data_IF_240656096004
#
_entry.id   IF_240656096004
#
_cell.length_a   1.000
_cell.length_b   1.000
_cell.length_c   1.000
_cell.angle_alpha   90.00
_cell.angle_beta   90.00
_cell.angle_gamma   90.00
#
_symmetry.space_group_name_H-M   'P 1'
#
loop_
_entity.id
_entity.type
_entity.pdbx_description
1 polymer ?
#
# COMPACT_ATOMS: atom_id res chain seq x y z
N UNK A 1 -78.68 -17.05 2.93
CA UNK A 1 -78.37 -15.64 2.05
C UNK A 1 -77.13 -16.04 2.38
N UNK A 2 -75.73 -16.79 1.52
CA UNK A 2 -74.78 -16.33 1.73
C UNK A 2 -73.90 -15.48 1.70
N UNK A 3 -72.92 -14.51 2.49
CA UNK A 3 -72.60 -13.64 2.86
C UNK A 3 -70.67 -14.05 1.82
N UNK A 4 -70.78 -13.58 0.55
CA UNK A 4 -69.00 -14.35 0.02
C UNK A 4 -68.11 -12.74 0.31
N UNK A 5 -67.02 -13.19 0.57
CA UNK A 5 -65.66 -12.34 1.23
C UNK A 5 -64.74 -12.78 -0.01
N UNK A 6 -64.61 -11.33 -0.54
CA UNK A 6 -63.55 -11.14 -1.88
C UNK A 6 -62.61 -10.58 -1.28
N UNK A 7 -61.73 -11.78 -1.44
CA UNK A 7 -59.98 -11.24 -1.09
C UNK A 7 -59.43 -10.33 -2.47
N UNK A 8 -59.19 -9.27 -2.43
CA UNK A 8 -58.35 -8.52 -2.99
C UNK A 8 -56.97 -9.21 -3.40
N UNK A 9 -56.43 -9.21 -4.09
CA UNK A 9 -55.00 -9.91 -4.17
C UNK A 9 -53.62 -8.75 -4.80
N UNK A 10 -53.25 -7.57 -3.92
CA UNK A 10 -52.16 -6.99 -4.66
C UNK A 10 -51.05 -7.48 -4.82
N UNK A 11 -50.42 -7.63 -6.07
CA UNK A 11 -49.16 -7.85 -7.00
C UNK A 11 -48.61 -7.04 -6.28
N UNK A 12 -47.68 -6.91 -5.67
CA UNK A 12 -46.73 -6.47 -5.61
C UNK A 12 -45.78 -6.38 -6.50
N UNK A 13 -45.97 -5.85 -8.17
CA UNK A 13 -44.32 -5.28 -8.84
C UNK A 13 -43.73 -5.13 -8.20
N UNK A 14 -42.56 -5.24 -7.80
CA UNK A 14 -40.78 -5.22 -7.92
C UNK A 14 -39.75 -4.66 -9.40
N UNK A 15 -40.15 -3.13 -9.92
CA UNK A 15 -39.68 -2.89 -10.76
C UNK A 15 -38.26 -3.04 -10.52
N UNK A 16 -37.79 -4.17 -10.32
CA UNK A 16 -35.96 -4.03 -10.53
C UNK A 16 -35.55 -3.14 -12.16
N UNK A 17 -35.06 -1.43 -11.70
CA UNK A 17 -34.41 -0.90 -12.32
C UNK A 17 -33.31 -1.66 -13.51
N UNK A 18 -33.37 -1.46 -14.99
CA UNK A 18 -32.05 -2.30 -15.35
C UNK A 18 -30.95 -1.84 -14.70
N UNK A 19 -29.97 -2.77 -14.43
CA UNK A 19 -28.56 -2.16 -14.20
C UNK A 19 -28.07 -1.87 -14.95
N UNK A 20 -27.68 -0.28 -14.59
CA UNK A 20 -26.85 0.56 -16.01
C UNK A 20 -25.70 0.17 -16.31
N UNK A 21 -24.60 -0.49 -17.35
CA UNK A 21 -23.92 -1.15 -17.71
C UNK A 21 -22.65 0.13 -17.29
N UNK A 22 -21.51 -0.14 -16.74
CA UNK A 22 -20.37 1.03 -16.26
C UNK A 22 -19.91 1.21 -17.42
N UNK A 23 -19.94 2.95 -17.81
CA UNK A 23 -19.18 3.51 -18.93
C UNK A 23 -17.79 3.76 -18.55
N UNK A 24 -16.97 3.51 -19.61
CA UNK A 24 -15.61 3.41 -19.93
C UNK A 24 -15.05 4.87 -19.47
N UNK A 25 -14.50 5.31 -19.09
CA UNK A 25 -14.12 6.64 -18.22
C UNK A 25 -13.45 7.29 -19.83
N UNK A 26 -13.54 8.80 -20.11
CA UNK A 26 -12.86 9.15 -21.25
C UNK A 26 -11.57 10.18 -20.68
N UNK A 27 -11.44 10.41 -19.39
CA UNK A 27 -9.99 10.92 -18.99
C UNK A 27 -8.92 10.13 -19.05
N UNK A 28 -8.00 10.72 -19.27
CA UNK A 28 -6.58 10.60 -19.85
C UNK A 28 -5.65 10.12 -18.49
N UNK A 29 -4.64 9.02 -18.32
CA UNK A 29 -4.08 8.88 -17.20
C UNK A 29 -2.64 8.33 -17.93
N UNK A 30 -1.71 9.06 -17.16
CA UNK A 30 -0.21 8.37 -17.41
C UNK A 30 -0.26 6.67 -17.16
N UNK A 31 -0.16 6.11 -18.10
CA UNK A 31 -0.55 4.45 -18.08
C UNK A 31 0.97 3.32 -18.46
N UNK A 32 1.95 4.22 -18.19
CA UNK A 32 3.57 3.61 -18.40
C UNK A 32 3.51 2.27 -19.65
N UNK A 33 3.66 1.11 -19.15
CA UNK A 33 3.67 0.00 -20.28
C UNK A 33 2.43 -0.53 -20.48
N UNK A 34 1.58 0.29 -19.60
CA UNK A 34 -0.06 -0.82 -19.75
C UNK A 34 -0.52 -0.04 -20.96
N UNK A 35 -0.57 -0.93 -22.26
CA UNK A 35 -0.76 -0.03 -23.08
C UNK A 35 -2.61 -0.02 -23.22
N UNK A 36 -3.54 0.95 -23.67
CA UNK A 36 -4.63 1.09 -23.25
C UNK A 36 -5.77 0.61 -22.79
N UNK A 37 -5.67 1.17 -21.19
CA UNK A 37 -6.33 0.39 -20.17
C UNK A 37 -7.56 0.77 -20.79
N UNK A 38 -8.75 -0.40 -19.87
CA UNK A 38 -9.96 -0.21 -19.91
C UNK A 38 -10.52 -0.22 -18.68
N UNK A 39 -11.05 1.74 -17.86
CA UNK A 39 -11.04 2.40 -16.86
C UNK A 39 -12.06 2.36 -16.72
N UNK A 40 -12.90 1.78 -15.44
CA UNK A 40 -14.51 2.07 -15.34
C UNK A 40 -14.33 2.72 -13.91
N UNK A 41 -15.05 3.82 -13.69
CA UNK A 41 -15.14 4.59 -12.00
C UNK A 41 -16.53 4.48 -11.26
N UNK A 42 -16.54 3.89 -10.10
CA UNK A 42 -18.13 3.54 -9.51
C UNK A 42 -18.79 5.31 -9.32
N UNK A 43 -20.13 5.20 -8.96
CA UNK A 43 -20.66 6.09 -8.78
C UNK A 43 -20.73 6.47 -6.71
N UNK A 44 -19.96 7.33 -6.52
CA UNK A 44 -19.85 8.24 -5.12
C UNK A 44 -18.85 6.94 -4.54
N UNK A 45 -18.40 6.57 -2.94
CA UNK A 45 -17.61 6.13 -2.57
C UNK A 45 -16.81 5.13 -3.11
N UNK A 46 -15.72 5.20 -3.40
CA UNK A 46 -14.95 3.55 -3.80
C UNK A 46 -14.53 2.97 -2.18
N UNK A 47 -15.18 1.79 -2.77
CA UNK A 47 -14.82 0.23 -2.08
C UNK A 47 -13.89 -0.44 -2.09
N UNK A 48 -13.01 -0.30 -3.21
CA UNK A 48 -12.31 -0.82 -3.86
C UNK A 48 -11.52 -0.64 -5.08
N UNK A 49 -10.03 -1.21 -5.08
CA UNK A 49 -10.24 -1.44 -6.27
C UNK A 49 -9.45 -2.32 -6.97
N UNK A 50 -9.77 -2.83 -8.42
CA UNK A 50 -9.32 -4.13 -9.41
C UNK A 50 -8.39 -3.80 -10.17
N UNK A 51 -7.59 -4.51 -10.48
CA UNK A 51 -6.81 -4.68 -11.87
C UNK A 51 -6.95 -5.84 -12.51
N UNK A 52 -8.39 -5.94 -13.24
CA UNK A 52 -8.85 -6.92 -13.76
C UNK A 52 -7.75 -7.59 -15.23
N UNK A 53 -7.03 -7.93 -15.04
CA UNK A 53 -6.20 -9.10 -16.14
C UNK A 53 -7.34 -9.97 -17.22
N UNK A 54 -7.30 -9.22 -18.50
CA UNK A 54 -8.03 -11.01 -18.84
C UNK A 54 -7.15 -12.27 -19.86
N UNK A 55 -7.77 -12.93 -19.97
CA UNK A 55 -6.80 -14.04 -20.11
C UNK A 55 -6.68 -14.15 -22.21
N UNK A 56 -6.03 -14.81 -22.44
CA UNK A 56 -5.16 -14.70 -23.63
C UNK A 56 -5.87 -14.43 -25.05
N UNK A 57 -7.19 -14.61 -24.90
CA UNK A 57 -8.63 -14.31 -25.58
C UNK A 57 -8.75 -12.53 -25.63
N UNK A 58 -7.92 -11.94 -25.49
CA UNK A 58 -7.91 -10.41 -24.76
C UNK A 58 -9.45 -9.98 -23.96
N UNK A 59 -9.43 -8.69 -24.24
CA UNK A 59 -10.64 -7.84 -23.08
C UNK A 59 -12.03 -8.28 -23.89
N UNK A 60 -12.88 -8.36 -23.33
CA UNK A 60 -13.93 -8.67 -24.34
C UNK A 60 -15.52 -8.62 -23.41
N UNK A 61 -16.45 -9.38 -23.84
CA UNK A 61 -17.73 -9.13 -23.14
C UNK A 61 -17.85 -9.97 -21.54
N UNK A 62 -16.59 -10.99 -21.75
CA UNK A 62 -16.88 -11.07 -20.28
C UNK A 62 -16.06 -10.53 -18.80
N UNK A 63 -14.99 -10.38 -19.17
CA UNK A 63 -14.34 -9.05 -18.77
C UNK A 63 -15.10 -7.49 -18.28
N UNK A 64 -16.00 -7.28 -19.30
CA UNK A 64 -16.64 -6.31 -19.32
C UNK A 64 -17.96 -6.40 -17.88
N UNK A 65 -18.84 -7.29 -18.67
CA UNK A 65 -19.72 -7.81 -17.43
C UNK A 65 -19.17 -8.25 -16.43
N UNK A 66 -17.46 -9.01 -15.56
CA UNK A 66 -17.27 -8.50 -14.65
C UNK A 66 -17.18 -6.94 -14.03
N UNK A 67 -16.21 -6.10 -14.60
CA UNK A 67 -16.10 -4.58 -14.54
C UNK A 67 -17.40 -4.36 -14.51
N UNK A 68 -18.67 -4.17 -14.72
CA UNK A 68 -19.91 -3.71 -14.60
C UNK A 68 -20.26 -4.25 -13.11
N UNK A 69 -19.98 -5.69 -12.73
CA UNK A 69 -19.77 -6.35 -11.28
C UNK A 69 -19.79 -5.12 -10.42
N UNK A 70 -18.25 -5.04 -10.09
CA UNK A 70 -17.43 -4.64 -9.76
C UNK A 70 -17.68 -3.66 -9.44
N UNK A 71 -17.99 -2.76 -10.67
CA UNK A 71 -18.18 -1.01 -10.66
C UNK A 71 -19.58 -0.86 -9.94
N UNK A 72 -20.69 -2.09 -9.65
CA UNK A 72 -21.82 -1.75 -8.77
C UNK A 72 -21.56 -1.81 -7.28
N UNK A 73 -20.99 -3.12 -7.27
CA UNK A 73 -20.17 -2.82 -5.39
C UNK A 73 -20.02 -1.45 -4.86
N UNK A 74 -19.05 -0.55 -5.99
CA UNK A 74 -17.92 0.44 -5.95
C UNK A 74 -16.36 0.39 -5.72
N UNK A 75 -15.86 -0.58 -6.88
CA UNK A 75 -15.20 -0.69 -7.35
C UNK A 75 -14.75 0.17 -8.10
N UNK A 76 -12.94 0.65 -7.80
CA UNK A 76 -12.44 0.98 -9.36
C UNK A 76 -12.03 -0.23 -10.09
N UNK A 77 -12.38 -0.23 -11.34
CA UNK A 77 -11.84 -1.76 -11.90
C UNK A 77 -10.73 -1.09 -13.28
N UNK A 78 -9.97 -1.41 -13.67
CA UNK A 78 -8.62 -1.06 -14.38
C UNK A 78 -8.29 -2.33 -14.95
N UNK A 79 -8.89 -2.47 -16.26
CA UNK A 79 -8.80 -3.41 -17.57
C UNK A 79 -7.69 -3.55 -17.84
N UNK A 80 -7.07 -4.38 -18.05
CA UNK A 80 -5.57 -4.66 -19.00
C UNK A 80 -6.21 -6.31 -19.92
N UNK A 81 -5.91 -5.83 -21.18
CA UNK A 81 -6.20 -6.67 -22.78
C UNK A 81 -4.55 -7.23 -22.41
N UNK A 82 -4.36 -8.65 -21.95
CA UNK A 82 -3.45 -9.64 -21.75
C UNK A 82 -2.63 -9.49 -22.93
N UNK A 83 -3.33 -10.06 -24.37
CA UNK A 83 -2.62 -10.05 -25.44
C UNK A 83 -1.84 -8.90 -25.53
N UNK A 84 -2.48 -7.47 -25.73
CA UNK A 84 -1.90 -6.11 -25.99
C UNK A 84 -1.00 -5.70 -24.67
N UNK A 85 -1.50 -6.00 -23.90
CA UNK A 85 -0.13 -5.86 -22.87
C UNK A 85 1.34 -6.99 -22.92
N UNK A 86 1.27 -8.06 -23.45
CA UNK A 86 2.39 -9.21 -23.87
C UNK A 86 3.14 -8.40 -25.12
N UNK A 87 2.38 -7.72 -26.00
CA UNK A 87 2.93 -7.16 -27.38
C UNK A 87 3.98 -5.96 -26.67
N UNK A 88 3.59 -4.96 -26.16
CA UNK A 88 4.13 -3.89 -25.53
C UNK A 88 5.45 -4.33 -24.67
N UNK A 89 5.41 -5.28 -23.55
CA UNK A 89 6.56 -5.96 -22.80
C UNK A 89 7.43 -6.30 -23.57
N UNK A 90 7.43 -6.89 -24.85
CA UNK A 90 8.00 -7.30 -25.57
C UNK A 90 9.09 -6.42 -26.49
N UNK A 91 8.28 -5.53 -27.32
CA UNK A 91 8.59 -4.57 -27.73
C UNK A 91 9.84 -3.44 -26.54
N UNK A 92 9.58 -3.33 -25.21
CA UNK A 92 10.34 -2.62 -23.88
C UNK A 92 11.64 -3.00 -24.12
N UNK A 93 13.01 -1.98 -24.41
CA UNK A 93 14.08 -2.04 -24.36
C UNK A 93 14.48 -1.86 -22.76
N UNK A 94 14.71 -3.62 -22.48
CA UNK A 94 15.21 -3.49 -20.97
C UNK A 94 16.64 -3.09 -20.43
N UNK A 95 17.31 -2.67 -21.91
CA UNK A 95 18.49 -1.70 -21.43
C UNK A 95 18.33 -0.61 -20.86
N UNK A 96 17.01 -0.40 -21.00
CA UNK A 96 16.85 0.93 -20.10
C UNK A 96 16.85 1.64 -18.53
N UNK A 97 16.39 -0.34 -18.19
CA UNK A 97 16.51 -0.39 -16.43
C UNK A 97 16.73 -1.84 -16.78
N UNK A 98 18.41 -1.53 -16.41
CA UNK A 98 19.22 -2.96 -16.17
C UNK A 98 19.02 -4.41 -16.34
N UNK A 99 18.43 -4.50 -17.78
CA UNK A 99 18.13 -5.35 -18.53
C UNK A 99 17.02 -6.64 -17.94
N UNK A 100 15.85 -5.96 -17.09
CA UNK A 100 14.66 -6.50 -16.63
C UNK A 100 13.74 -5.80 -17.00
N UNK A 101 12.28 -5.90 -16.81
CA UNK A 101 11.62 -5.59 -16.97
C UNK A 101 10.28 -5.23 -15.44
N UNK A 102 10.09 -3.80 -14.82
CA UNK A 102 9.79 -3.35 -14.02
C UNK A 102 8.16 -3.14 -13.51
N UNK A 103 6.98 -3.65 -13.49
CA UNK A 103 5.63 -3.81 -13.73
C UNK A 103 4.64 -3.14 -12.74
N UNK A 104 5.09 -2.90 -11.73
CA UNK A 104 4.37 -2.23 -10.16
C UNK A 104 4.58 -1.30 -10.08
N UNK A 105 5.58 -0.20 -10.99
CA UNK A 105 5.33 0.67 -10.89
C UNK A 105 4.15 1.64 -11.37
N UNK A 106 3.99 1.04 -12.48
CA UNK A 106 3.14 1.59 -13.27
C UNK A 106 1.39 1.50 -13.02
N UNK A 107 1.63 -0.12 -12.23
CA UNK A 107 0.13 -0.58 -11.77
C UNK A 107 -0.16 0.53 -10.61
N UNK A 108 1.04 1.00 -9.57
CA UNK A 108 1.04 1.38 -8.48
C UNK A 108 0.43 3.17 -8.98
N UNK A 109 0.74 3.42 -9.82
CA UNK A 109 1.22 4.89 -10.40
C UNK A 109 -0.57 5.14 -10.86
N UNK A 110 -0.66 4.50 -11.89
CA UNK A 110 -2.01 4.52 -12.61
C UNK A 110 -3.13 4.37 -11.67
N UNK A 111 -3.11 3.12 -10.79
CA UNK A 111 -4.72 2.61 -9.95
C UNK A 111 -4.40 4.30 -8.71
N UNK A 112 -3.11 5.07 -8.08
CA UNK A 112 -3.61 6.22 -7.58
C UNK A 112 -4.13 7.35 -8.25
N UNK A 113 -3.70 7.53 -9.51
CA UNK A 113 -4.10 8.54 -10.37
C UNK A 113 -5.67 7.94 -10.67
N UNK A 114 -5.90 7.26 -11.04
CA UNK A 114 -7.49 6.60 -11.25
C UNK A 114 -8.69 6.74 -9.81
N UNK A 115 -8.12 6.28 -8.94
CA UNK A 115 -8.66 6.65 -7.77
C UNK A 115 -9.14 7.89 -7.19
N UNK A 116 -8.18 8.78 -7.56
CA UNK A 116 -7.88 10.30 -7.13
C UNK A 116 -9.07 10.92 -8.19
N UNK A 117 -8.88 10.31 -9.29
CA UNK A 117 -10.29 10.84 -10.13
C UNK A 117 -11.53 10.46 -9.66
N UNK A 118 -11.57 9.44 -9.28
CA UNK A 118 -12.62 8.71 -8.71
C UNK A 118 -13.28 9.26 -7.05
N UNK A 119 -12.55 10.30 -6.80
CA UNK A 119 -13.01 11.16 -6.06
C UNK A 119 -11.65 11.05 -4.48
N UNK A 120 -12.47 12.12 -3.32
CA UNK A 120 -11.64 11.67 -2.02
C UNK A 120 -11.98 10.56 -1.19
N UNK A 121 -12.33 9.43 -1.65
CA UNK A 121 -12.80 8.49 -0.97
C UNK A 121 -11.22 7.76 -0.29
N UNK A 122 -11.16 7.05 0.54
CA UNK A 122 -9.99 6.20 1.33
C UNK A 122 -9.32 5.48 -0.06
N UNK A 123 -7.79 5.67 -0.09
CA UNK A 123 -7.13 4.93 -1.19
C UNK A 123 -7.27 3.33 -0.82
N UNK A 124 -7.19 2.38 -1.67
CA UNK A 124 -7.70 1.00 -1.43
C UNK A 124 -6.43 0.65 -2.02
N UNK A 125 -5.83 -0.30 -1.52
CA UNK A 125 -4.21 -0.71 -2.82
C UNK A 125 -4.95 -1.93 -3.52
N UNK A 126 -4.87 -2.18 -5.08
CA UNK A 126 -5.37 -2.75 -6.08
C UNK A 126 -5.42 -4.26 -5.79
N UNK A 127 -6.80 -4.79 -5.72
CA UNK A 127 -6.03 -6.67 -5.89
C UNK A 127 -5.97 -6.13 -7.56
N UNK A 128 -4.83 -7.56 -7.83
CA UNK A 128 -4.54 -8.02 -9.07
C UNK A 128 -4.96 -9.22 -9.10
N UNK A 129 -5.67 -8.91 -10.22
CA UNK A 129 -7.12 -10.88 -10.42
C UNK A 129 -6.99 -11.24 -11.85
N UNK A 130 -7.03 -12.30 -12.49
CA UNK A 130 -7.30 -12.57 -14.01
C UNK A 130 -7.43 -14.12 -13.98
N UNK A 131 -7.91 -14.89 -14.90
CA UNK A 131 -8.19 -15.95 -15.18
C UNK A 131 -7.46 -16.25 -16.05
N UNK A 132 -6.80 -18.10 -16.11
CA UNK A 132 -6.06 -18.11 -16.92
C UNK A 132 -4.43 -17.56 -17.58
N UNK A 133 -4.19 -17.13 -18.42
CA UNK A 133 -3.15 -16.57 -18.98
C UNK A 133 -2.91 -14.83 -18.19
N UNK A 134 -4.33 -14.33 -17.79
CA UNK A 134 -4.20 -13.46 -16.67
C UNK A 134 -3.88 -13.63 -15.47
N UNK A 135 -4.45 -14.86 -15.07
CA UNK A 135 -3.73 -15.15 -13.50
C UNK A 135 -2.94 -15.67 -13.71
N UNK A 136 -1.79 -16.38 -14.95
CA UNK A 136 -0.43 -16.37 -14.81
C UNK A 136 0.50 -15.20 -14.39
N UNK A 137 0.19 -14.00 -15.33
CA UNK A 137 0.66 -12.88 -15.06
C UNK A 137 0.32 -12.17 -14.03
N UNK A 138 -0.42 -12.23 -13.24
CA UNK A 138 -0.90 -11.62 -11.73
C UNK A 138 -0.23 -12.29 -10.47
N UNK A 139 0.37 -14.03 -11.09
CA UNK A 139 1.40 -14.37 -10.16
C UNK A 139 2.25 -13.86 -10.53
N UNK A 140 3.12 -13.52 -11.63
CA UNK A 140 4.21 -12.80 -11.79
C UNK A 140 4.36 -11.63 -11.74
N UNK A 141 3.32 -10.66 -11.52
CA UNK A 141 3.50 -9.60 -10.84
C UNK A 141 3.58 -9.50 -9.47
N UNK A 142 2.94 -10.79 -8.19
CA UNK A 142 3.23 -10.58 -7.72
C UNK A 142 4.65 -11.25 -7.13
N UNK A 143 5.69 -11.43 -8.16
CA UNK A 143 7.01 -12.08 -7.75
C UNK A 143 7.83 -10.56 -7.69
N UNK A 144 7.21 -9.37 -8.54
CA UNK A 144 7.98 -8.16 -8.60
C UNK A 144 7.59 -7.15 -7.19
N UNK A 145 6.26 -7.89 -6.73
CA UNK A 145 5.66 -7.18 -5.72
C UNK A 145 6.43 -5.87 -4.51
N UNK A 146 6.37 -5.30 -4.15
CA UNK A 146 7.00 -4.91 -2.75
C UNK A 146 5.73 -4.52 -1.72
N UNK A 147 6.39 -4.61 -0.51
CA UNK A 147 5.35 -4.56 0.42
C UNK A 147 4.56 -3.58 0.56
N UNK A 148 3.07 -3.71 0.59
CA UNK A 148 2.07 -2.26 0.92
C UNK A 148 2.03 -1.82 -0.67
N UNK A 149 1.97 -2.80 -1.51
CA UNK A 149 1.63 -2.15 -2.86
C UNK A 149 0.74 -2.51 -3.40
N UNK A 150 0.40 -3.67 -3.51
CA UNK A 150 -0.90 -4.33 -3.79
C UNK A 150 -1.87 -5.17 -2.62
N UNK A 151 -3.18 -4.98 -2.77
CA UNK A 151 -3.91 -5.47 -1.41
C UNK A 151 -3.88 -7.10 -1.70
N UNK A 152 -3.80 -7.45 -2.84
CA UNK A 152 -4.11 -8.89 -3.22
C UNK A 152 -4.06 -9.08 -4.01
N UNK A 153 -3.46 -10.48 -4.60
CA UNK A 153 -3.74 -11.42 -5.96
C UNK A 153 -4.23 -12.55 -5.89
N UNK A 154 -5.50 -12.46 -6.81
CA UNK A 154 -6.40 -13.41 -7.07
C UNK A 154 -6.31 -13.97 -8.61
N UNK A 155 -5.69 -15.34 -8.23
CA UNK A 155 -5.70 -16.00 -9.49
C UNK A 155 -6.70 -17.17 -9.92
N UNK A 156 -7.46 -17.52 -11.19
CA UNK A 156 -8.29 -18.52 -11.36
C UNK A 156 -8.11 -19.54 -12.35
N UNK A 157 -7.68 -20.48 -12.07
CA UNK A 157 -6.98 -21.70 -13.46
C UNK A 157 -5.67 -21.28 -13.69
N UNK A 158 -5.12 -20.70 -12.93
CA UNK A 158 -3.66 -19.99 -13.80
C UNK A 158 -3.18 -21.44 -14.91
N UNK A 159 -2.67 -20.47 -15.89
CA UNK A 159 -1.49 -21.37 -16.72
C UNK A 159 -0.58 -21.27 -15.89
N UNK A 160 0.70 -22.03 -16.39
CA UNK A 160 2.18 -22.19 -15.58
C UNK A 160 3.20 -20.95 -16.40
N UNK A 161 3.56 -19.97 -15.72
CA UNK A 161 4.00 -19.26 -16.46
C UNK A 161 3.70 -18.03 -17.46
N UNK A 162 4.67 -16.69 -17.78
CA UNK A 162 4.04 -16.04 -18.84
C UNK A 162 4.69 -16.07 -19.98
N UNK A 163 4.21 -16.21 -21.38
CA UNK A 163 4.77 -16.03 -23.26
C UNK A 163 5.75 -14.87 -23.07
N UNK A 164 6.68 -14.58 -22.10
CA UNK A 164 7.75 -13.43 -22.05
C UNK A 164 8.56 -13.80 -22.10
N UNK A 165 9.78 -14.17 -22.66
CA UNK A 165 11.08 -14.28 -22.98
C UNK A 165 12.37 -13.45 -21.79
N UNK A 166 11.70 -11.91 -22.05
CA UNK A 166 12.04 -10.94 -21.45
C UNK A 166 12.00 -11.04 -19.67
N UNK A 167 13.13 -10.73 -18.66
CA UNK A 167 12.89 -11.27 -17.23
C UNK A 167 12.07 -9.93 -16.38
N UNK A 168 11.56 -10.06 -15.71
CA UNK A 168 10.72 -9.34 -14.22
C UNK A 168 12.26 -8.79 -13.40
N UNK A 169 12.14 -7.38 -13.53
CA UNK A 169 12.58 -7.17 -12.07
C UNK A 169 12.56 -8.17 -10.85
N UNK A 170 12.73 -8.95 -10.08
CA UNK A 170 12.63 -9.26 -9.22
C UNK A 170 13.50 -10.10 -9.17
N UNK A 171 14.10 -10.38 -7.16
CA UNK A 171 15.03 -11.77 -6.89
C UNK A 171 14.78 -13.11 -6.50
N UNK A 172 13.61 -13.00 -7.23
CA UNK A 172 12.57 -14.57 -7.37
C UNK A 172 13.00 -15.33 -8.48
N UNK A 173 13.11 -16.60 -8.06
CA UNK A 173 13.48 -17.57 -9.15
C UNK A 173 12.49 -17.75 -10.40
N UNK A 174 13.27 -18.07 -11.45
CA UNK A 174 13.31 -17.34 -13.10
C UNK A 174 13.50 -19.20 -13.47
N UNK A 175 12.37 -19.38 -13.83
CA UNK A 175 12.77 -20.77 -14.85
C UNK A 175 11.95 -20.44 -16.53
N UNK A 176 12.52 -20.34 -17.40
CA UNK A 176 12.45 -20.71 -18.86
C UNK A 176 11.50 -22.14 -19.23
N UNK A 177 10.66 -22.19 -19.97
CA UNK A 177 9.75 -23.25 -20.15
C UNK A 177 9.53 -23.12 -21.71
N UNK A 178 9.89 -23.83 -22.31
CA UNK A 178 9.59 -23.10 -24.40
C UNK A 178 9.86 -21.33 -24.50
N UNK A 179 8.80 -20.84 -24.60
CA UNK A 179 8.40 -19.19 -24.71
C UNK A 179 8.17 -18.61 -23.44
N UNK A 180 8.07 -19.52 -22.40
CA UNK A 180 7.27 -18.89 -21.40
C UNK A 180 8.26 -18.74 -20.13
N UNK A 181 8.02 -18.23 -19.01
CA UNK A 181 8.97 -17.77 -17.87
C UNK A 181 8.13 -17.91 -16.56
N UNK A 182 8.33 -18.91 -15.90
CA UNK A 182 7.72 -19.07 -14.62
C UNK A 182 8.58 -18.78 -13.44
N UNK A 183 7.84 -18.17 -12.88
CA UNK A 183 8.31 -17.14 -11.54
C UNK A 183 8.03 -17.93 -10.28
N UNK A 184 9.23 -17.83 -9.64
CA UNK A 184 8.87 -17.94 -8.22
C UNK A 184 8.51 -16.96 -7.28
N UNK A 185 8.41 -16.96 -5.86
CA UNK A 185 8.33 -15.39 -4.96
C UNK A 185 9.35 -15.57 -5.07
N UNK A 186 9.84 -14.11 -3.99
CA UNK A 186 10.89 -13.80 -2.90
C UNK A 186 10.93 -14.57 -1.82
N UNK A 187 12.03 -14.82 -1.46
CA UNK A 187 12.28 -15.79 0.22
C UNK A 187 11.78 -14.69 1.32
N UNK A 188 10.89 -15.14 2.25
CA UNK A 188 10.42 -14.05 3.43
C UNK A 188 8.71 -14.34 3.38
N UNK A 189 7.89 -13.23 3.66
CA UNK A 189 6.93 -13.19 3.73
C UNK A 189 6.05 -12.13 2.72
N UNK A 190 4.91 -13.11 2.14
CA UNK A 190 4.50 -12.50 1.01
C UNK A 190 4.35 -10.92 1.14
N UNK A 191 4.46 -9.96 0.20
CA UNK A 191 4.24 -9.23 0.16
C UNK A 191 3.05 -8.36 0.19
N UNK A 192 1.76 -9.71 -0.61
CA UNK A 192 0.36 -9.09 -0.23
C UNK A 192 -0.09 -10.86 0.09
N UNK A 193 -1.43 -10.94 0.23
CA UNK A 193 -1.89 -12.34 -0.09
C UNK A 193 -2.16 -12.74 -1.00
N UNK A 194 -2.19 -13.88 -1.72
CA UNK A 194 -2.46 -15.17 -2.70
C UNK A 194 -3.36 -15.72 -2.49
N UNK A 195 -4.55 -15.94 -3.21
CA UNK A 195 -5.98 -16.99 -3.45
C UNK A 195 -5.57 -17.26 -4.67
N UNK A 196 -5.28 -18.49 -4.99
CA UNK A 196 -5.56 -19.01 -5.98
C UNK A 196 -6.71 -20.02 -5.99
N UNK A 197 -7.83 -19.85 -7.04
CA UNK A 197 -9.11 -20.73 -7.20
C UNK A 197 -8.64 -21.67 -8.47
N UNK A 198 -9.32 -22.82 -8.01
CA UNK A 198 -8.77 -24.29 -9.20
C UNK A 198 -10.22 -24.51 -9.45
N UNK A 199 -10.94 -24.65 -10.88
CA UNK A 199 -11.80 -25.45 -11.35
C UNK A 199 -11.63 -26.86 -11.71
N UNK A 200 -12.76 -27.35 -12.05
CA UNK A 200 -12.44 -28.32 -13.03
C UNK A 200 -11.37 -28.16 -14.33
N UNK A 201 -11.81 -27.46 -14.75
CA UNK A 201 -10.88 -26.90 -16.00
C UNK A 201 -9.75 -26.45 -16.05
N UNK A 202 -8.99 -26.27 -15.02
CA UNK A 202 -7.67 -26.21 -14.44
C UNK A 202 -6.59 -26.70 -15.18
N UNK A 203 -5.67 -25.80 -15.68
CA UNK A 203 -4.81 -27.10 -16.29
C UNK A 203 -3.72 -27.66 -15.15
N UNK A 204 -3.31 -28.84 -15.47
CA UNK A 204 -2.07 -29.77 -14.44
C UNK A 204 -0.92 -28.53 -13.77
N UNK A 205 -0.68 -28.25 -15.18
CA UNK A 205 1.10 -27.26 -14.87
C UNK A 205 0.86 -26.03 -14.66
N UNK A 206 -0.33 -25.37 -14.35
CA UNK A 206 -0.83 -24.00 -13.79
C UNK A 206 -1.25 -24.36 -12.25
N UNK A 207 -1.62 -25.60 -12.22
CA UNK A 207 -1.93 -26.07 -10.54
C UNK A 207 -0.94 -26.25 -9.91
N UNK A 208 0.12 -27.25 -10.55
CA UNK A 208 1.15 -27.58 -10.05
C UNK A 208 2.40 -26.59 -9.97
N UNK A 209 2.19 -25.52 -10.80
CA UNK A 209 2.88 -24.09 -10.11
C UNK A 209 2.49 -23.44 -8.92
N UNK A 210 0.99 -23.21 -9.04
CA UNK A 210 0.78 -22.56 -7.60
C UNK A 210 1.09 -23.54 -6.43
N UNK A 211 0.91 -25.15 -6.26
CA UNK A 211 1.12 -25.56 -5.58
C UNK A 211 2.77 -25.47 -4.82
N UNK A 212 3.60 -25.79 -5.74
CA UNK A 212 5.01 -25.39 -5.60
C UNK A 212 5.17 -24.11 -5.00
N UNK A 213 4.28 -23.03 -5.13
CA UNK A 213 4.62 -21.64 -4.93
C UNK A 213 4.42 -21.62 -2.98
N UNK A 214 2.96 -22.59 -3.21
CA UNK A 214 2.21 -22.78 -1.83
C UNK A 214 3.77 -23.74 -0.58
N UNK A 215 3.95 -24.71 -1.25
CA UNK A 215 5.23 -25.48 -0.66
C UNK A 215 6.55 -23.83 0.17
N UNK A 216 7.00 -23.43 -0.63
CA UNK A 216 7.57 -22.47 -0.54
C UNK A 216 7.06 -21.15 0.79
N UNK A 217 5.70 -20.56 0.24
CA UNK A 217 4.74 -19.58 1.31
C UNK A 217 3.49 -20.46 1.70
N UNK A 218 3.78 -21.24 2.65
CA UNK A 218 2.12 -21.90 3.09
C UNK A 218 1.49 -21.08 3.69
N UNK A 219 1.42 -19.55 3.49
CA UNK A 219 0.26 -18.21 3.59
C UNK A 219 -0.74 -18.35 2.46
N UNK A 220 -0.29 -18.84 1.08
CA UNK A 220 -1.03 -19.36 -0.20
C UNK A 220 -2.52 -19.83 -0.16
N UNK A 221 -3.38 -19.19 -0.38
CA UNK A 221 -4.68 -20.25 -0.23
C UNK A 221 -5.01 -20.75 -1.31
N UNK A 222 -5.27 -21.82 -1.59
CA UNK A 222 -5.68 -22.59 -2.76
C UNK A 222 -6.93 -23.57 -2.40
N UNK A 223 -7.46 -23.33 -3.25
CA UNK A 223 -9.05 -23.31 -3.25
C UNK A 223 -9.44 -24.52 -4.20
N UNK A 224 -10.22 -25.27 -4.31
CA UNK A 224 -10.73 -26.06 -5.01
C UNK A 224 -12.62 -25.45 -5.46
N UNK A 225 -12.90 -24.78 -6.44
CA UNK A 225 -14.10 -24.84 -6.70
C UNK A 225 -14.79 -25.49 -7.36
N UNK A 226 -16.44 -25.15 -7.09
CA UNK A 226 -17.30 -26.23 -8.32
C UNK A 226 -17.54 -25.59 -9.47
N UNK A 227 -17.93 -24.58 -8.97
CA UNK A 227 -18.20 -23.50 -10.61
C UNK A 227 -17.29 -22.73 -11.39
N UNK A 228 -17.95 -22.67 -12.61
CA UNK A 228 -16.75 -22.33 -13.86
C UNK A 228 -16.25 -21.03 -13.26
N UNK A 229 -14.87 -20.71 -13.86
CA UNK A 229 -13.47 -19.86 -13.82
C UNK A 229 -14.24 -18.41 -13.12
N UNK A 230 -15.41 -18.13 -14.39
CA UNK A 230 -15.43 -16.37 -14.07
C UNK A 230 -16.64 -16.35 -12.91
N UNK A 231 -17.16 -17.50 -12.59
CA UNK A 231 -17.98 -17.15 -11.33
C UNK A 231 -17.23 -17.39 -10.33
N UNK A 232 -16.28 -18.52 -10.08
CA UNK A 232 -15.37 -18.20 -9.14
C UNK A 232 -14.35 -16.87 -8.52
N UNK A 233 -14.12 -16.40 -10.08
CA UNK A 233 -13.63 -14.91 -10.35
C UNK A 233 -14.59 -14.03 -9.23
N UNK A 234 -15.80 -13.81 -9.75
CA UNK A 234 -16.45 -12.72 -9.57
C UNK A 234 -16.69 -13.40 -7.76
N UNK A 235 -17.24 -13.99 -7.51
CA UNK A 235 -17.53 -14.99 -6.14
C UNK A 235 -16.69 -13.99 -5.19
N UNK A 236 -15.16 -14.29 -5.76
CA UNK A 236 -14.04 -14.24 -4.84
C UNK A 236 -13.69 -12.67 -4.43
N UNK A 237 -13.80 -12.13 -5.82
CA UNK A 237 -13.80 -10.60 -5.62
C UNK A 237 -14.64 -9.82 -5.08
N UNK A 238 -16.09 -10.32 -4.77
CA UNK A 238 -17.19 -9.45 -3.97
C UNK A 238 -16.33 -9.98 -2.77
N UNK A 239 -16.55 -11.16 -2.50
CA UNK A 239 -15.65 -11.35 -0.88
C UNK A 239 -14.79 -10.35 -0.65
N UNK A 240 -13.32 -10.23 -1.46
CA UNK A 240 -12.15 -9.84 -1.58
C UNK A 240 -13.07 -7.97 -0.96
N UNK A 241 -13.58 -7.10 -2.21
CA UNK A 241 -13.80 -6.17 -1.60
C UNK A 241 -14.73 -6.00 -0.58
N UNK A 242 -15.92 -6.68 0.12
CA UNK A 242 -16.54 -6.10 1.04
C UNK A 242 -15.28 -6.71 2.03
N UNK A 243 -14.10 -7.00 2.25
CA UNK A 243 -13.12 -7.34 3.26
C UNK A 243 -12.41 -5.91 3.42
N UNK A 244 -12.29 -5.49 2.21
CA UNK A 244 -11.44 -4.71 2.09
C UNK A 244 -11.65 -3.16 2.87
N UNK A 245 -12.97 -3.01 3.47
CA UNK A 245 -13.41 -1.83 3.95
C UNK A 245 -13.42 -1.67 5.27
N UNK A 246 -12.47 -1.77 6.25
CA UNK A 246 -11.99 -2.03 7.78
C UNK A 246 -10.54 -1.70 8.06
N UNK A 247 -10.15 -0.83 8.66
CA UNK A 247 -9.19 -0.73 9.70
C UNK A 247 -9.06 -1.65 10.67
N UNK A 248 -8.25 -2.31 11.05
CA UNK A 248 -8.58 -3.96 11.65
C UNK A 248 -7.34 -3.51 13.03
N UNK A 249 -8.14 -2.33 13.65
CA UNK A 249 -7.43 -1.88 15.02
C UNK A 249 -8.29 -1.09 15.38
N UNK A 250 -8.61 -0.89 16.79
CA UNK A 250 -9.59 -0.21 17.89
C UNK A 250 -9.83 1.17 17.28
N UNK A 251 -8.63 1.84 16.84
CA UNK A 251 -8.65 3.59 16.74
C UNK A 251 -8.86 3.70 15.57
N UNK A 252 -9.56 3.10 14.48
CA UNK A 252 -9.96 3.08 13.09
C UNK A 252 -8.65 3.37 12.08
N UNK A 253 -7.51 3.57 12.21
CA UNK A 253 -6.42 4.45 11.83
C UNK A 253 -5.77 3.28 11.23
N UNK A 254 -5.21 3.88 9.76
CA UNK A 254 -4.43 3.13 9.17
C UNK A 254 -3.18 2.83 9.48
N UNK A 255 -2.61 1.68 10.81
CA UNK A 255 -1.90 1.35 11.78
C UNK A 255 -1.25 0.01 11.51
N UNK A 256 -0.05 0.13 11.56
CA UNK A 256 0.53 -1.19 11.38
C UNK A 256 0.97 -1.36 13.02
N UNK A 257 0.60 -2.40 13.92
CA UNK A 257 0.90 -2.97 15.37
C UNK A 257 2.05 -3.91 15.10
N UNK A 258 3.10 -3.34 15.62
CA UNK A 258 4.58 -4.36 15.93
C UNK A 258 4.52 -4.64 17.64
N UNK A 259 3.92 -5.96 17.77
CA UNK A 259 4.37 -6.25 19.32
C UNK A 259 5.25 -6.44 19.49
N UNK A 260 5.77 -6.18 20.94
CA UNK A 260 7.34 -6.26 21.57
C UNK A 260 6.94 -6.17 22.73
N UNK A 261 7.85 -7.44 24.00
CA UNK A 261 7.71 -7.22 24.94
C UNK A 261 8.64 -5.57 26.02
N UNK A 262 7.67 -5.05 26.04
CA UNK A 262 8.81 -3.85 25.85
C UNK A 262 9.87 -3.74 27.06
N UNK A 263 11.64 -3.53 26.55
CA UNK A 263 12.51 -3.20 27.19
C UNK A 263 12.61 -2.84 28.33
N UNK A 264 12.80 -1.31 27.80
CA UNK A 264 13.12 0.32 27.87
C UNK A 264 12.12 0.75 27.95
N UNK A 265 10.82 0.36 28.75
CA UNK A 265 9.08 1.19 29.25
C UNK A 265 8.96 1.95 28.51
N UNK A 266 9.38 2.12 27.10
CA UNK A 266 9.34 2.65 25.94
C UNK A 266 8.42 2.12 24.16
N UNK A 267 7.53 2.93 23.75
CA UNK A 267 6.80 2.55 22.55
C UNK A 267 7.36 3.18 21.46
N UNK A 268 8.08 3.13 20.00
CA UNK A 268 7.75 3.71 19.11
C UNK A 268 6.46 4.18 18.49
N UNK A 269 6.38 5.44 17.81
CA UNK A 269 5.38 6.01 16.73
C UNK A 269 6.18 6.48 15.93
N UNK A 270 6.11 5.55 14.67
CA UNK A 270 6.48 6.17 13.03
C UNK A 270 5.52 6.70 12.27
N UNK A 271 5.55 7.90 11.84
CA UNK A 271 5.36 8.50 10.97
C UNK A 271 5.85 8.13 9.22
N UNK A 272 5.31 7.13 8.44
CA UNK A 272 5.97 6.62 7.49
C UNK A 272 6.30 8.03 6.20
N UNK A 273 6.94 7.54 5.39
CA UNK A 273 7.14 8.46 4.14
C UNK A 273 5.60 8.51 3.33
N UNK A 274 5.94 9.56 2.54
CA UNK A 274 4.60 8.99 1.39
C UNK A 274 4.41 8.05 0.48
N UNK A 275 4.87 7.34 0.28
CA UNK A 275 4.80 5.76 0.07
C UNK A 275 4.47 4.30 0.88
N UNK A 276 4.06 5.08 2.04
CA UNK A 276 3.08 4.51 3.04
C UNK A 276 4.18 3.62 3.86
N UNK A 277 3.70 2.47 4.48
CA UNK A 277 3.98 1.91 5.38
C UNK A 277 5.28 0.54 5.31
N UNK A 278 5.70 0.62 4.40
CA UNK A 278 6.82 -0.01 3.33
C UNK A 278 8.49 -0.02 3.76
N UNK A 279 9.26 -0.78 3.24
CA UNK A 279 10.59 -0.46 3.27
C UNK A 279 11.10 -0.59 4.16
N UNK A 280 11.96 0.77 4.30
CA UNK A 280 12.73 1.78 5.46
C UNK A 280 12.08 1.68 6.48
N UNK A 281 10.38 2.60 6.79
CA UNK A 281 9.80 2.52 7.42
C UNK A 281 9.07 1.02 8.36
N UNK A 282 9.13 -0.29 7.60
CA UNK A 282 9.12 -1.19 8.25
C UNK A 282 10.47 -1.78 8.58
N UNK A 283 11.16 -1.63 7.98
CA UNK A 283 12.47 -2.56 8.69
C UNK A 283 12.94 -1.95 9.98
N UNK A 284 13.41 -0.43 10.04
CA UNK A 284 13.52 0.52 10.95
C UNK A 284 12.72 0.06 12.20
N UNK A 285 11.20 -0.23 12.16
CA UNK A 285 10.12 -0.73 12.77
C UNK A 285 10.04 -1.91 13.29
N UNK A 286 10.74 -3.30 12.83
CA UNK A 286 11.25 -4.73 13.07
C UNK A 286 12.20 -4.23 13.60
N UNK A 287 12.91 -3.93 13.25
CA UNK A 287 14.46 -3.75 14.09
C UNK A 287 14.16 -3.22 15.66
N UNK A 288 13.61 -1.43 15.79
CA UNK A 288 13.18 -1.52 17.36
C UNK A 288 12.46 -2.89 17.67
N UNK A 289 11.11 -3.94 16.97
CA UNK A 289 10.47 -4.39 17.73
C UNK A 289 11.75 -5.61 18.57
N UNK A 290 12.63 -5.72 17.57
CA UNK A 290 13.96 -6.88 17.89
C UNK A 290 14.31 -6.16 19.09
N UNK A 291 14.47 -5.01 18.97
CA UNK A 291 15.23 -4.14 20.24
C UNK A 291 14.23 -4.40 21.68
N UNK A 292 13.21 -4.89 21.60
CA UNK A 292 12.41 -4.87 22.35
C UNK A 292 11.11 -3.94 22.97
N UNK A 293 11.32 -2.48 21.59
CA UNK A 293 10.20 -1.61 21.62
C UNK A 293 9.25 -1.68 20.74
N UNK A 294 7.88 -1.99 20.91
CA UNK A 294 6.64 -2.42 20.28
C UNK A 294 6.33 -0.87 19.82
N UNK A 295 6.63 -0.70 18.45
CA UNK A 295 6.04 -0.17 17.62
C UNK A 295 4.23 0.01 16.76
N UNK A 296 4.11 1.21 17.20
CA UNK A 296 3.03 1.67 15.72
C UNK A 296 3.27 2.79 14.70
N UNK A 297 3.38 1.77 13.29
CA UNK A 297 3.28 2.69 12.23
C UNK A 297 2.48 3.02 11.67
N UNK A 298 2.25 4.29 11.72
CA UNK A 298 1.32 5.25 10.96
C UNK A 298 1.84 4.61 9.03
N UNK A 299 0.66 4.48 8.44
CA UNK A 299 1.11 4.69 7.37
C UNK A 299 0.36 6.07 7.02
N UNK A 300 1.48 6.74 6.64
CA UNK A 300 1.24 8.11 6.00
C UNK A 300 0.08 8.53 4.95
N UNK A 301 0.64 7.20 3.63
CA UNK A 301 -0.23 7.50 1.97
C UNK A 301 -1.73 6.66 2.31
N UNK A 302 -1.99 5.78 3.56
CA UNK A 302 -3.58 6.17 3.52
C UNK A 302 -4.07 7.15 4.54
N UNK A 303 -3.60 7.92 5.92
CA UNK A 303 -3.67 8.40 6.19
C UNK A 303 -3.93 10.14 5.96
N UNK A 304 -3.27 10.40 4.69
CA UNK A 304 -3.17 11.95 3.97
C UNK A 304 -3.04 11.35 2.91
N UNK A 305 -4.26 10.24 2.28
CA UNK A 305 -4.60 10.36 1.34
C UNK A 305 -5.18 11.90 1.01
N UNK A 306 -6.55 11.91 1.92
CA UNK A 306 -6.99 12.85 1.74
C UNK A 306 -6.33 14.19 2.51
N UNK A 307 -6.60 15.58 2.23
CA UNK A 307 -6.10 16.31 3.02
C UNK A 307 -6.47 16.32 4.45
N UNK A 308 -5.55 16.80 5.57
CA UNK A 308 -6.19 16.64 7.18
C UNK A 308 -5.64 18.10 8.00
N UNK A 309 -6.58 18.42 8.62
CA UNK A 309 -6.15 19.21 9.85
C UNK A 309 -5.05 19.10 10.66
N UNK A 310 -3.81 20.01 10.33
CA UNK A 310 -2.83 19.84 11.54
C UNK A 310 -3.08 19.10 12.76
N UNK A 311 -4.49 20.11 13.37
CA UNK A 311 -4.69 19.68 14.84
C UNK A 311 -5.51 18.19 14.72
N UNK A 312 -6.37 17.71 14.10
CA UNK A 312 -6.88 16.36 13.41
C UNK A 312 -5.49 15.41 13.54
N UNK A 313 -4.40 15.90 12.81
CA UNK A 313 -3.16 14.80 13.17
C UNK A 313 -2.58 14.86 14.61
N UNK A 314 -2.86 15.98 15.33
CA UNK A 314 -2.11 15.91 16.74
C UNK A 314 -3.24 14.77 18.22
N UNK A 315 -4.39 15.34 17.24
CA UNK A 315 -5.47 14.47 18.24
C UNK A 315 -5.53 13.36 18.33
N UNK A 316 -5.14 12.39 16.61
CA UNK A 316 -4.87 10.94 16.83
C UNK A 316 -3.74 10.47 16.86
N UNK A 317 -2.73 11.33 17.47
CA UNK A 317 -1.60 10.93 17.80
C UNK A 317 -1.76 10.63 18.94
N UNK A 318 -2.09 11.52 19.86
CA UNK A 318 -2.91 11.70 21.12
C UNK A 318 -3.38 10.31 21.67
N UNK A 319 -4.41 10.15 20.77
CA UNK A 319 -5.77 8.58 21.07
C UNK A 319 -4.32 7.34 20.66
N UNK A 320 -2.85 7.14 19.87
CA UNK A 320 -2.37 6.62 19.66
C UNK A 320 -1.66 6.53 20.66
N UNK A 321 -1.04 7.54 21.58
CA UNK A 321 -0.08 7.71 22.74
C UNK A 321 -0.94 6.81 23.94
N UNK A 322 -2.23 7.43 23.99
CA UNK A 322 -2.78 7.17 24.97
C UNK A 322 -3.30 5.27 25.45
N UNK A 323 -3.81 5.20 24.16
CA UNK A 323 -4.78 3.65 24.20
C UNK A 323 -2.94 2.95 23.85
N UNK A 324 -2.01 2.80 23.54
CA UNK A 324 -0.89 1.78 23.26
C UNK A 324 0.18 1.88 24.76
N UNK A 325 0.02 3.52 24.96
CA UNK A 325 0.88 3.04 26.54
C UNK A 325 0.27 2.53 27.60
N UNK A 326 -0.83 2.11 27.91
CA UNK A 326 -1.71 1.81 28.40
C UNK A 326 -2.22 0.00 28.25
N UNK A 327 -2.07 -0.09 27.19
CA UNK A 327 -1.84 -1.53 26.57
C UNK A 327 -0.64 -2.07 27.04
N UNK A 328 0.28 -1.62 26.39
CA UNK A 328 2.19 -2.11 26.19
C UNK A 328 2.48 -1.77 27.93
N UNK A 329 1.67 -0.51 28.99
CA UNK A 329 2.12 -0.34 29.95
C UNK A 329 3.45 0.12 29.81
N UNK A 330 3.65 0.78 28.93
CA UNK A 330 4.96 1.69 28.76
C UNK A 330 4.99 3.29 29.09
N UNK A 331 6.05 3.89 29.17
CA UNK A 331 5.59 5.01 30.33
C UNK A 331 6.06 6.21 28.92
N UNK A 332 7.21 5.99 28.54
CA UNK A 332 7.83 6.47 27.36
C UNK A 332 7.46 6.21 25.87
N UNK A 333 7.41 7.77 24.95
CA UNK A 333 7.17 7.28 23.51
C UNK A 333 8.34 8.02 22.67
N UNK A 334 9.01 7.10 21.49
CA UNK A 334 9.90 7.47 21.36
C UNK A 334 9.06 8.08 19.45
N UNK A 335 9.20 9.36 19.17
CA UNK A 335 8.04 9.52 17.65
C UNK A 335 9.27 9.95 16.50
N UNK A 336 8.98 9.37 15.69
CA UNK A 336 9.65 9.09 14.74
C UNK A 336 8.77 9.27 13.22
N UNK A 337 9.57 10.18 12.28
CA UNK A 337 8.74 10.77 11.08
C UNK A 337 9.88 10.36 10.47
N UNK A 338 9.60 9.58 8.89
CA UNK A 338 10.54 9.79 7.67
C UNK A 338 10.43 10.30 6.71
N UNK A 339 10.56 11.66 5.79
CA UNK A 339 10.54 11.99 4.81
C UNK A 339 9.61 12.75 5.08
N UNK A 340 8.17 12.40 4.85
CA UNK A 340 6.86 13.29 4.54
C UNK A 340 6.63 13.34 6.03
N UNK A 341 6.47 11.57 7.11
CA UNK A 341 6.59 11.56 7.84
C UNK A 341 7.63 12.87 9.29
N UNK A 342 8.65 12.77 8.06
CA UNK A 342 9.39 14.21 9.52
C UNK A 342 9.45 15.72 9.41
N UNK A 343 8.44 15.51 7.94
CA UNK A 343 7.72 17.21 7.89
C UNK A 343 6.41 17.19 8.84
N UNK A 344 6.31 16.23 8.90
CA UNK A 344 4.32 16.58 9.42
C UNK A 344 4.51 16.36 11.27
N UNK A 345 5.78 15.89 11.92
CA UNK A 345 6.08 15.48 12.98
C UNK A 345 5.84 16.50 13.85
N UNK A 346 6.94 17.92 13.27
CA UNK A 346 7.38 19.10 14.45
C UNK A 346 6.19 20.05 14.69
N UNK A 347 5.29 20.23 13.69
CA UNK A 347 3.60 20.53 13.64
C UNK A 347 2.68 19.97 14.59
N UNK A 348 3.00 18.75 14.48
CA UNK A 348 1.75 17.80 15.30
C UNK A 348 2.27 17.82 16.42
N UNK A 349 3.61 17.52 16.72
CA UNK A 349 4.18 17.29 18.13
C UNK A 349 3.48 19.05 19.03
N UNK A 350 4.00 20.28 18.07
CA UNK A 350 3.65 21.09 18.74
C UNK A 350 2.09 21.47 19.34
N UNK A 351 1.42 21.10 18.57
CA UNK A 351 -0.23 20.90 19.02
C UNK A 351 -0.62 20.08 19.61
N UNK A 352 0.13 19.12 20.62
CA UNK A 352 -0.36 17.86 21.83
C UNK A 352 -0.20 18.72 22.98
N UNK A 353 -1.55 18.45 23.80
CA UNK A 353 -1.28 18.58 25.05
C UNK A 353 -0.27 18.69 26.30
N UNK A 354 0.20 19.12 26.63
CA UNK A 354 0.94 18.37 27.96
C UNK A 354 1.31 17.56 28.10
N UNK A 355 0.65 16.81 28.68
CA UNK A 355 0.38 15.37 29.30
C UNK A 355 1.28 14.43 28.28
N UNK A 356 0.87 14.67 26.92
CA UNK A 356 1.41 13.86 25.83
C UNK A 356 2.89 14.07 25.38
N UNK A 357 2.87 15.68 25.19
CA UNK A 357 4.07 15.78 25.16
C UNK A 357 5.60 15.09 26.29
N UNK A 358 4.76 15.23 27.23
CA UNK A 358 5.79 14.90 28.59
C UNK A 358 5.61 13.65 28.83
N UNK A 359 5.21 12.41 27.85
CA UNK A 359 5.04 11.22 27.32
C UNK A 359 6.75 10.90 25.91
N UNK A 360 6.62 11.92 25.12
CA UNK A 360 7.54 11.91 24.33
C UNK A 360 8.53 12.34 24.99
N UNK A 361 10.01 11.25 24.58
CA UNK A 361 11.25 11.29 25.15
C UNK A 361 12.38 11.53 24.19
N UNK A 362 12.23 11.42 22.87
CA UNK A 362 12.98 11.70 21.77
C UNK A 362 11.64 12.14 20.31
N UNK A 363 12.26 12.65 19.83
CA UNK A 363 12.24 12.93 18.47
C UNK A 363 12.61 12.71 17.61
N UNK A 364 12.55 11.37 16.32
CA UNK A 364 14.05 11.35 15.54
C UNK A 364 12.90 11.58 14.04
N UNK A 365 13.47 12.84 13.53
CA UNK A 365 13.22 13.25 11.87
C UNK A 365 14.13 12.53 11.20
N UNK A 366 13.88 11.89 10.37
CA UNK A 366 15.04 11.06 9.35
C UNK A 366 14.51 11.72 7.74
N UNK A 367 15.70 12.47 7.28
CA UNK A 367 15.27 13.09 5.86
C UNK A 367 14.49 14.04 5.68
N UNK A 368 14.79 14.90 7.06
CA UNK A 368 13.47 15.86 6.86
C UNK A 368 13.66 16.90 5.84
N UNK A 369 12.98 17.36 5.27
CA UNK A 369 12.53 18.54 3.98
C UNK A 369 12.25 19.96 4.81
N UNK A 370 12.28 20.83 3.32
CA UNK A 370 11.62 22.15 4.06
C UNK A 370 10.12 22.89 3.70
N UNK A 371 9.77 21.80 3.36
CA UNK A 371 8.36 21.66 2.78
C UNK A 371 7.48 20.52 3.90
N UNK A 372 6.34 21.81 4.11
CA UNK A 372 5.06 20.45 4.65
C UNK A 372 3.59 20.59 3.72
N UNK A 373 3.19 19.32 3.43
CA UNK A 373 2.28 19.06 3.10
C UNK A 373 0.76 18.32 3.56
N UNK A 374 0.18 18.52 4.18
CA UNK A 374 -1.09 17.84 5.10
C UNK A 374 -1.70 16.66 4.02
N UNK A 375 -1.43 16.33 2.43
CA UNK A 375 -1.93 15.67 1.78
C UNK A 375 -1.20 14.86 0.71
N UNK A 376 -1.22 13.82 0.33
CA UNK A 376 0.04 13.40 -0.06
C UNK A 376 -0.43 13.65 -1.71
N UNK A 377 0.31 14.25 -2.94
CA UNK A 377 0.04 14.43 -4.05
C UNK A 377 0.58 13.81 -5.01
N UNK A 378 0.07 12.31 -5.75
CA UNK A 378 0.10 12.26 -6.39
C UNK A 378 0.87 12.83 -7.85
N UNK A 379 0.55 13.90 -7.96
CA UNK A 379 1.31 15.15 -9.16
C UNK A 379 3.21 15.35 -8.45
N UNK A 380 2.76 15.18 -7.42
CA UNK A 380 3.76 15.53 -6.52
C UNK A 380 5.39 14.35 -6.82
N UNK A 381 4.67 12.86 -6.89
CA UNK A 381 5.62 11.43 -7.03
C UNK A 381 5.79 11.77 -8.66
N UNK A 382 5.07 12.18 -9.51
CA UNK A 382 5.40 12.67 -10.93
C UNK A 382 6.20 13.83 -11.35
N UNK A 383 7.03 14.20 -10.04
CA UNK A 383 8.15 15.56 -10.15
C UNK A 383 7.23 17.15 -10.18
N UNK A 384 6.30 16.86 -9.93
CA UNK A 384 5.40 18.18 -9.75
C UNK A 384 6.01 18.94 -8.33
N UNK A 385 6.85 19.80 -7.66
CA UNK A 385 6.85 20.62 -6.59
C UNK A 385 5.75 20.98 -6.20
N UNK A 386 5.42 20.29 -4.64
CA UNK A 386 3.87 20.72 -4.05
C UNK A 386 4.70 22.02 -3.98
N UNK A 387 3.43 23.01 -3.24
CA UNK A 387 3.72 24.52 -3.09
C UNK A 387 4.14 24.87 -1.55
N UNK A 388 4.33 23.77 -0.74
CA UNK A 388 4.88 23.25 0.74
C UNK A 388 3.78 24.80 1.71
N UNK A 389 2.74 24.56 1.20
CA UNK A 389 1.11 25.31 1.54
C UNK A 389 1.43 25.19 3.10
N UNK A 390 1.54 24.75 3.76
CA UNK A 390 1.59 24.20 5.37
C UNK A 390 2.65 24.73 5.82
N UNK A 391 3.59 25.42 5.30
CA UNK A 391 5.09 26.43 6.21
C UNK A 391 6.43 25.26 6.21
N UNK A 392 7.29 25.77 7.07
CA UNK A 392 9.01 25.03 6.85
C UNK A 392 8.96 24.28 8.52
N UNK A 393 8.86 22.92 8.53
CA UNK A 393 9.09 21.95 9.87
C UNK A 393 10.71 22.94 10.73
N UNK A 394 10.97 22.89 10.04
CA UNK A 394 12.81 24.33 10.84
C UNK A 394 11.79 25.37 11.58
N UNK A 395 10.58 25.82 11.08
CA UNK A 395 10.31 26.72 12.05
C UNK A 395 9.67 26.38 13.01
N UNK A 396 8.53 24.73 12.60
CA UNK A 396 7.81 24.36 13.66
C UNK A 396 9.25 23.83 14.97
N UNK A 397 9.97 23.73 14.50
CA UNK A 397 11.43 23.33 15.58
C UNK A 397 11.78 24.01 16.66
N UNK A 398 11.70 25.67 16.16
CA UNK A 398 12.33 26.12 16.90
C UNK A 398 11.14 26.76 18.44
N UNK A 399 10.56 25.97 18.66
CA UNK A 399 9.30 25.87 19.63
C UNK A 399 9.75 24.62 20.76
N UNK A 400 10.08 23.53 19.86
CA UNK A 400 10.51 22.48 20.72
C UNK A 400 11.81 22.25 21.24
N UNK A 401 11.38 21.88 22.81
CA UNK A 401 13.06 21.99 23.31
C UNK A 401 14.39 21.06 22.55
N UNK A 402 15.25 22.12 22.37
CA UNK A 402 16.46 20.91 21.08
C UNK A 402 16.58 19.78 21.24
N UNK A 403 17.35 19.71 22.78
CA UNK A 403 17.33 17.97 23.48
C UNK A 403 16.45 17.50 23.55
N UNK A 404 15.14 17.19 22.81
CA UNK A 404 14.72 16.03 22.59
C UNK A 404 14.44 15.60 21.16
N UNK A 405 15.21 16.33 20.25
CA UNK A 405 15.13 16.42 18.53
C UNK A 405 16.40 15.84 18.44
N UNK A 406 16.19 14.46 17.57
CA UNK A 406 17.70 14.07 16.90
C UNK A 406 17.50 14.05 15.32
N UNK A 407 18.19 14.66 14.39
CA UNK A 407 17.46 14.95 12.88
C UNK A 407 18.50 14.01 12.53
N UNK A 408 18.45 13.28 11.39
CA UNK A 408 19.26 12.33 10.63
C UNK A 408 18.93 12.48 9.37
N UNK A 409 20.10 12.47 8.40
CA UNK A 409 20.16 12.48 7.37
C UNK A 409 21.04 11.70 6.28
N UNK A 410 20.77 11.33 4.96
CA UNK A 410 22.10 10.55 4.01
C UNK A 410 22.66 11.63 3.90
N UNK A 411 24.00 11.34 3.84
CA UNK A 411 25.34 12.29 2.96
C UNK A 411 24.76 12.59 1.84
N UNK A 412 24.83 11.74 0.55
CA UNK A 412 24.14 11.91 -0.36
C UNK A 412 22.89 12.32 -0.16
N UNK A 413 22.01 12.57 0.04
CA UNK A 413 20.52 13.27 -0.23
C UNK A 413 20.47 14.43 -0.86
N UNK A 414 19.46 14.22 -0.95
CA UNK A 414 19.04 16.05 -1.88
C UNK A 414 19.27 17.45 -1.36
N UNK A 415 19.36 18.29 -1.93
CA UNK A 415 19.61 19.91 -1.94
C UNK A 415 18.30 20.24 -0.47
N UNK A 416 17.47 19.53 -0.72
CA UNK A 416 15.96 19.84 0.05
C UNK A 416 16.31 19.41 1.49
N UNK A 417 17.11 18.63 2.00
CA UNK A 417 17.41 18.14 3.22
C UNK A 417 17.52 19.28 4.78
N UNK A 418 16.63 19.47 5.28
CA UNK A 418 16.68 20.23 6.30
C UNK A 418 17.16 19.94 7.49
N UNK A 419 17.53 18.95 8.08
CA UNK A 419 18.42 18.65 9.15
C UNK A 419 20.08 19.33 9.69
N UNK A 420 20.58 20.05 8.28
CA UNK A 420 21.56 20.71 8.55
C UNK A 420 21.40 22.30 8.91
N UNK A 421 20.00 22.66 8.89
CA UNK A 421 20.04 23.86 9.54
C UNK A 421 19.68 23.95 10.64
N UNK A 422 20.18 22.67 11.74
CA UNK A 422 19.90 22.43 13.34
C UNK A 422 21.11 22.27 13.59
N UNK A 423 22.48 22.34 12.74
CA UNK A 423 23.62 22.27 13.22
C UNK A 423 24.13 23.18 14.98
N UNK A 424 23.10 24.80 14.54
CA UNK A 424 23.57 25.79 15.71
C UNK A 424 22.53 25.46 16.84
N UNK A 425 21.62 24.57 16.82
CA UNK A 425 21.02 24.41 18.06
C UNK A 425 21.42 23.48 19.17
N UNK A 426 20.59 22.60 20.47
CA UNK A 426 21.33 21.72 21.09
C UNK A 426 20.34 20.13 20.55
N UNK A 427 19.99 20.61 19.26
CA UNK A 427 19.41 19.42 18.96
C UNK A 427 20.84 18.11 18.19
N UNK A 428 20.42 16.55 18.17
CA UNK A 428 21.00 15.75 18.08
C UNK A 428 21.03 15.65 16.66
N UNK A 429 22.54 16.23 15.74
CA UNK A 429 22.05 16.45 14.39
C UNK A 429 23.00 15.25 13.11
N UNK A 430 22.68 14.38 12.68
CA UNK A 430 23.75 12.91 12.25
C UNK A 430 24.03 12.76 10.73
N UNK A 431 24.42 13.08 10.20
CA UNK A 431 24.79 12.72 8.52
C UNK A 431 25.47 11.01 8.55
N UNK A 432 24.73 10.18 8.24
CA UNK A 432 25.07 9.16 7.91
C UNK A 432 25.43 8.76 6.57
N UNK A 433 25.93 7.89 6.00
CA UNK A 433 26.30 7.34 4.61
C UNK A 433 24.62 6.97 3.76
N UNK A 434 24.75 7.41 2.37
CA UNK A 434 23.81 6.89 1.92
C UNK A 434 22.68 8.19 1.35
N UNK A 435 21.70 7.96 1.07
CA UNK A 435 21.22 8.67 -0.28
C UNK A 435 19.87 9.23 0.92
N UNK A 436 18.74 9.64 0.10
CA UNK A 436 17.21 9.77 1.02
C UNK A 436 16.78 8.55 1.71
N UNK A 437 17.23 7.26 0.93
CA UNK A 437 17.09 5.97 1.78
C UNK A 437 18.10 4.81 2.54
N UNK A 438 19.21 6.18 2.57
CA UNK A 438 20.51 5.64 3.79
C UNK A 438 21.43 4.03 2.97
N UNK A 439 21.24 4.18 1.82
CA UNK A 439 21.70 2.76 1.30
C UNK A 439 21.46 1.71 1.84
N UNK A 440 20.16 1.99 2.36
CA UNK A 440 19.48 0.54 3.21
C UNK A 440 19.63 0.38 4.01
N UNK A 441 20.49 0.68 4.53
CA UNK A 441 21.46 0.75 5.77
C UNK A 441 20.90 1.17 7.37
N UNK A 442 19.38 0.32 7.46
CA UNK A 442 18.72 0.32 8.50
C UNK A 442 18.85 0.26 9.40
N UNK A 443 20.07 -1.33 9.64
CA UNK A 443 20.69 -1.46 11.03
C UNK A 443 21.23 -0.52 11.40
N UNK A 444 22.01 0.50 10.94
CA UNK A 444 23.13 1.91 11.12
C UNK A 444 21.93 2.31 11.51
N UNK A 445 20.83 3.16 11.11
CA UNK A 445 20.26 3.97 11.14
C UNK A 445 19.12 3.66 12.28
N UNK A 446 19.06 2.78 12.51
CA UNK A 446 18.00 1.82 13.83
C UNK A 446 19.15 2.51 14.97
N UNK A 447 19.92 1.71 15.00
CA UNK A 447 21.18 1.43 15.87
C UNK A 447 21.57 3.16 16.38
N UNK A 448 21.33 4.08 15.69
CA UNK A 448 21.66 5.61 15.61
C UNK A 448 20.70 6.36 16.47
N UNK A 449 19.33 5.31 16.06
CA UNK A 449 18.12 5.90 17.05
C UNK A 449 17.74 5.74 18.35
N UNK A 450 17.99 4.11 18.15
CA UNK A 450 18.55 3.64 19.47
C UNK A 450 19.08 3.95 21.00
N UNK A 451 20.33 4.36 20.30
CA UNK A 451 21.66 4.58 21.05
C UNK A 451 21.27 5.92 21.75
N UNK A 452 20.55 7.00 21.07
CA UNK A 452 20.22 8.49 21.38
C UNK A 452 19.34 8.24 22.52
N UNK A 453 18.50 7.23 22.60
CA UNK A 453 16.79 6.77 23.14
C UNK A 453 17.46 6.20 24.43
N UNK A 454 18.87 5.32 24.61
CA UNK A 454 19.01 5.19 25.61
C UNK A 454 19.68 6.45 26.28
N UNK A 455 20.73 7.27 26.22
CA UNK A 455 21.11 8.51 26.42
C UNK A 455 20.23 9.24 27.02
N UNK A 456 18.94 9.32 26.84
CA UNK A 456 17.38 9.94 26.83
C UNK A 456 17.05 9.68 28.20
N UNK A 457 16.98 8.18 27.84
CA UNK A 457 16.18 7.82 29.59
C UNK A 457 17.30 7.65 30.46
N UNK A 458 18.39 7.94 30.51
CA UNK A 458 19.30 7.72 31.80
C UNK A 458 19.53 9.18 32.37
N UNK A 459 18.97 10.32 31.75
CA UNK A 459 18.99 11.73 32.24
C UNK A 459 17.75 11.77 33.03
#
# INVERSE_FOLDING_TARGET
>A
MIRRYLLSAVCAFALTAPAVAAEETTQRFETGLIPSPHIFLPDGDVKGAVMLISDGTGWGDKEKAEADSLVQEGAVVIGVDFPTYMDALRKYDVRENDGCIYLVSDIESLSQQVQRAAGNSAYHLPIIAGISEGGALALAIAAQTPDATIGQTLVVDPVAGIPLTQQLCTPASKKPVGDRMIYGLAEGSLPNPITAAFSSAATKDGRAHAEALKKDHPEIEIRDVGDDAETALSDTLDDLIAASGGADNPLGLPLAVLEAKPSMNTMAIIYSGDGGWRDIDKEVGAALQKEGIPVIGVDSLHYFWSERQPQETADDLAKIIEFYRKQWKVKHVLLIGYSFGADIVPATYNRLKAADKAAIAQVSLLSLSHEVDYVISVMGWLGQKTQGAAGDPVDDLKVIDPKLVQCIYGKDDDDEVACPALKNSAADVVELPGDHHFDENYDLLTKTIVDRLKAQLAD
#
